data_IF_633808114967
#
_entry.id   IF_633808114967
#
_cell.length_a   1.000
_cell.length_b   1.000
_cell.length_c   1.000
_cell.angle_alpha   90.00
_cell.angle_beta   90.00
_cell.angle_gamma   90.00
#
_symmetry.space_group_name_H-M   'P 1'
#
loop_
_entity.id
_entity.type
_entity.pdbx_description
1 polymer ?
#
# COMPACT_ATOMS: atom_id res chain seq x y z
N UNK A 1 -1.82 17.85 7.47
CA UNK A 1 -3.06 17.10 6.98
C UNK A 1 -2.34 16.45 5.65
N UNK A 2 -2.09 15.53 5.06
CA UNK A 2 -1.59 15.21 3.83
C UNK A 2 -2.64 15.55 2.79
N UNK A 3 -1.57 16.12 1.87
CA UNK A 3 -2.35 16.49 0.49
C UNK A 3 -2.48 15.41 -0.25
N UNK A 4 -3.78 15.90 -0.90
CA UNK A 4 -4.78 14.74 -1.30
C UNK A 4 -4.17 14.48 -3.02
N UNK A 5 -4.16 13.64 -3.40
CA UNK A 5 -3.41 13.33 -4.97
C UNK A 5 -3.70 14.20 -5.83
N UNK A 6 -3.33 14.58 -6.94
CA UNK A 6 -3.99 15.56 -8.14
C UNK A 6 -4.54 14.16 -9.29
N UNK A 7 -5.34 14.31 -9.62
CA UNK A 7 -6.06 12.64 -10.56
C UNK A 7 -5.48 12.60 -11.90
N UNK A 8 -4.38 13.58 -12.26
CA UNK A 8 -3.49 13.50 -13.38
C UNK A 8 -2.27 12.61 -12.87
N UNK A 9 -1.95 12.51 -11.63
CA UNK A 9 -0.58 11.62 -10.84
C UNK A 9 -1.17 9.91 -10.87
N UNK A 10 -1.90 9.91 -11.76
CA UNK A 10 -2.45 8.39 -11.78
C UNK A 10 -1.38 7.94 -12.89
N UNK A 11 -0.88 6.66 -12.13
CA UNK A 11 -0.17 5.46 -13.47
C UNK A 11 -1.45 4.58 -13.64
N UNK A 12 -1.71 4.97 -14.87
CA UNK A 12 -2.73 3.99 -15.25
C UNK A 12 -2.00 2.89 -16.13
N UNK A 13 -2.00 1.81 -15.73
CA UNK A 13 -1.50 0.30 -16.56
C UNK A 13 -2.16 -0.41 -17.48
N UNK A 14 -3.44 0.23 -17.58
CA UNK A 14 -4.93 -0.52 -18.43
C UNK A 14 -5.74 0.49 -18.59
N UNK A 15 -7.00 -0.15 -19.76
CA UNK A 15 -7.76 0.91 -19.74
C UNK A 15 -8.85 0.71 -19.04
N UNK A 16 -9.11 -1.23 -19.11
CA UNK A 16 -10.05 -1.86 -18.37
C UNK A 16 -9.42 -3.39 -18.41
N UNK A 17 -9.22 -3.40 -17.52
CA UNK A 17 -8.92 -4.93 -17.24
C UNK A 17 -9.74 -5.75 -16.72
N UNK A 18 -9.86 -7.10 -17.77
CA UNK A 18 -10.86 -7.90 -17.21
C UNK A 18 -10.39 -9.55 -16.76
N UNK A 19 -9.32 -9.29 -16.42
CA UNK A 19 -8.75 -10.40 -15.85
C UNK A 19 -8.89 -11.34 -14.35
N UNK A 20 -9.83 -10.54 -14.07
CA UNK A 20 -10.47 -10.97 -12.60
C UNK A 20 -12.42 -10.75 -12.94
N UNK A 21 -12.94 -11.72 -13.52
CA UNK A 21 -14.22 -11.62 -13.61
C UNK A 21 -15.56 -10.47 -12.34
N UNK A 22 -14.78 -11.15 -11.45
CA UNK A 22 -15.83 -11.30 -9.97
C UNK A 22 -15.14 -9.53 -9.80
N UNK A 23 -14.33 -9.30 -9.81
CA UNK A 23 -13.39 -7.57 -9.30
C UNK A 23 -14.00 -6.91 -10.49
N UNK A 24 -14.02 -7.22 -11.90
CA UNK A 24 -14.69 -6.20 -12.89
C UNK A 24 -16.10 -5.99 -13.02
N UNK A 25 -16.79 -6.62 -12.85
CA UNK A 25 -18.34 -6.84 -12.20
C UNK A 25 -18.44 -6.01 -11.10
N UNK A 26 -17.80 -5.91 -10.08
CA UNK A 26 -18.42 -5.25 -8.87
C UNK A 26 -17.55 -4.47 -8.94
N UNK A 27 -16.25 -3.92 -8.96
CA UNK A 27 -15.35 -2.31 -9.08
C UNK A 27 -16.50 -1.34 -9.47
N UNK A 28 -16.37 0.01 -8.96
CA UNK A 28 -17.06 1.20 -9.69
C UNK A 28 -15.68 1.45 -10.58
N UNK A 29 -14.46 1.56 -10.31
CA UNK A 29 -13.33 1.69 -11.16
C UNK A 29 -12.25 1.29 -10.76
N UNK A 30 -11.48 0.84 -11.57
CA UNK A 30 -9.97 0.32 -11.04
C UNK A 30 -8.45 1.54 -10.46
N UNK A 31 -8.66 1.27 -9.40
CA UNK A 31 -7.68 2.14 -8.26
C UNK A 31 -6.15 1.93 -8.68
N UNK A 32 -5.48 2.56 -9.81
CA UNK A 32 -4.22 2.45 -9.77
C UNK A 32 -3.38 3.33 -9.06
N UNK A 33 -2.23 3.18 -9.23
CA UNK A 33 -0.89 4.02 -8.45
C UNK A 33 -0.92 5.17 -8.67
N UNK A 34 -0.93 6.05 -7.31
CA UNK A 34 -0.48 7.60 -7.49
C UNK A 34 1.08 7.94 -7.04
N UNK A 35 1.57 9.09 -7.26
CA UNK A 35 2.56 9.59 -6.96
C UNK A 35 3.77 9.87 -7.81
N UNK A 36 4.91 10.30 -7.99
CA UNK A 36 6.25 10.82 -8.42
C UNK A 36 6.76 8.57 -9.07
N UNK A 37 7.14 8.67 -9.74
CA UNK A 37 7.74 8.05 -10.78
C UNK A 37 9.09 7.80 -10.01
N UNK A 38 9.86 8.57 -9.28
CA UNK A 38 11.01 8.64 -8.69
C UNK A 38 10.98 8.71 -7.15
N UNK A 39 10.01 8.18 -6.32
CA UNK A 39 9.53 8.68 -5.12
C UNK A 39 10.54 7.09 -4.43
N UNK A 40 11.05 7.60 -3.41
CA UNK A 40 11.85 6.81 -2.09
C UNK A 40 11.10 5.94 -2.34
N UNK A 41 9.66 5.75 -1.68
CA UNK A 41 8.68 4.56 -1.45
C UNK A 41 7.98 4.15 -1.78
N UNK A 42 7.60 3.17 -1.96
CA UNK A 42 6.06 2.42 -2.44
C UNK A 42 5.79 2.16 -1.35
N UNK A 43 4.43 2.35 -1.41
CA UNK A 43 3.35 1.95 -0.32
C UNK A 43 2.07 0.99 -0.80
N UNK A 44 2.41 -0.09 -0.08
CA UNK A 44 1.45 -0.92 -0.82
C UNK A 44 0.07 -1.42 0.19
N UNK A 45 -0.90 -1.09 -0.08
CA UNK A 45 -2.10 -1.91 0.34
C UNK A 45 -2.99 -3.27 -0.08
N UNK A 46 -3.75 -3.72 0.77
CA UNK A 46 -4.10 -5.28 -0.16
C UNK A 46 -4.98 -4.82 -1.23
N UNK A 47 -6.18 -4.28 -0.79
CA UNK A 47 -7.11 -3.68 -2.57
C UNK A 47 -7.56 -2.37 -2.09
N UNK A 48 -8.13 -1.40 -3.16
CA UNK A 48 -9.35 -0.17 -2.68
C UNK A 48 -10.04 -0.41 -1.82
N UNK A 49 -10.00 0.19 -1.12
CA UNK A 49 -11.62 0.41 0.12
C UNK A 49 -12.80 0.97 -0.60
N UNK A 50 -14.03 0.27 -0.75
CA UNK A 50 -15.42 0.69 -0.87
C UNK A 50 -15.82 2.25 -1.33
N UNK A 51 -15.42 2.82 -0.46
CA UNK A 51 -15.44 4.32 -0.20
C UNK A 51 -16.74 4.76 0.48
N UNK A 52 -16.80 6.07 0.35
CA UNK A 52 -17.44 7.26 1.04
C UNK A 52 -18.24 8.42 -0.31
N UNK A 53 -19.69 7.84 -0.49
CA UNK A 53 -19.86 8.89 -2.47
C UNK A 53 -20.04 9.93 -1.57
N UNK A 54 -20.55 10.32 -0.48
CA UNK A 54 -20.91 11.62 0.18
C UNK A 54 -19.55 12.60 0.72
N UNK A 55 -18.14 12.05 0.68
CA UNK A 55 -17.26 12.58 0.98
C UNK A 55 -16.71 13.38 -0.77
N UNK A 56 -16.64 14.85 0.11
CA UNK A 56 -16.29 16.00 -1.17
C UNK A 56 -14.43 15.27 -1.76
N UNK A 57 -14.12 15.06 -0.45
CA UNK A 57 -12.35 14.81 -0.64
C UNK A 57 -12.18 13.50 0.11
N UNK A 58 -10.92 12.62 -0.17
CA UNK A 58 -10.71 10.96 0.72
C UNK A 58 -12.58 9.87 0.21
N UNK A 59 -12.84 10.48 -0.87
CA UNK A 59 -13.47 9.04 -0.95
C UNK A 59 -13.51 8.05 -1.12
N UNK A 60 -12.33 7.17 -1.74
CA UNK A 60 -11.67 6.42 -1.43
C UNK A 60 -11.24 5.81 -3.36
N UNK A 61 -10.11 4.53 -2.98
CA UNK A 61 -9.73 4.14 -4.47
C UNK A 61 -11.19 3.87 -5.35
N UNK A 62 -11.86 2.92 -4.60
CA UNK A 62 -13.14 2.36 -5.81
C UNK A 62 -13.69 3.15 -6.31
N UNK A 63 -13.46 4.83 -5.61
CA UNK A 63 -14.50 5.58 -6.38
C UNK A 63 -13.43 6.85 -7.30
N UNK A 64 -12.35 7.13 -6.61
CA UNK A 64 -11.44 7.93 -6.99
C UNK A 64 -10.74 7.58 -8.19
N UNK A 65 -10.67 6.14 -7.85
CA UNK A 65 -9.47 5.25 -9.28
C UNK A 65 -8.27 5.61 -8.56
N UNK A 66 -8.24 6.03 -7.32
CA UNK A 66 -6.37 5.75 -7.16
C UNK A 66 -6.31 5.72 -5.37
N UNK A 67 -5.29 4.60 -5.41
CA UNK A 67 -4.63 4.18 -4.19
C UNK A 67 -4.70 5.36 -3.41
N UNK A 68 -4.87 4.87 -1.96
CA UNK A 68 -4.94 5.64 0.04
C UNK A 68 -5.21 6.80 0.08
N UNK A 69 -7.00 6.57 -1.50
CA UNK A 69 -7.46 8.55 -0.87
C UNK A 69 -8.87 7.87 -0.40
N UNK A 70 -8.70 7.21 0.20
CA UNK A 70 -9.63 6.75 1.67
C UNK A 70 -9.27 7.89 2.98
N UNK A 71 -10.75 8.44 4.19
CA UNK A 71 -10.18 8.84 5.22
C UNK A 71 -9.80 8.15 6.41
N UNK A 72 -10.28 6.79 6.09
CA UNK A 72 -9.76 6.20 6.98
C UNK A 72 -8.25 5.35 7.00
N UNK A 73 -7.64 4.79 6.10
CA UNK A 73 -6.89 4.01 5.96
C UNK A 73 -5.56 5.22 4.85
N UNK A 74 -6.89 5.32 3.94
CA UNK A 74 -5.02 6.44 2.83
C UNK A 74 -4.77 7.58 3.87
N UNK A 75 -5.46 8.46 4.18
CA UNK A 75 -5.17 9.72 5.03
C UNK A 75 -3.93 9.50 6.54
N UNK A 76 -4.28 8.15 7.23
CA UNK A 76 -3.64 7.90 8.25
C UNK A 76 -1.97 7.61 7.78
N UNK A 77 -2.61 6.74 6.77
CA UNK A 77 -0.81 6.70 6.23
C UNK A 77 -0.31 7.18 5.94
N UNK A 78 -0.57 8.24 4.58
CA UNK A 78 -0.07 9.41 4.34
C UNK A 78 0.44 10.24 5.32
N UNK A 79 -0.38 10.27 6.48
CA UNK A 79 0.09 11.60 7.80
C UNK A 79 1.36 10.70 8.53
N UNK A 80 1.38 9.22 8.78
CA UNK A 80 2.78 8.53 9.08
C UNK A 80 3.54 8.87 8.06
N UNK A 81 3.63 8.41 6.85
CA UNK A 81 4.80 8.70 6.04
C UNK A 81 4.91 10.04 5.87
N UNK A 82 4.08 11.16 5.98
CA UNK A 82 4.93 12.68 6.40
C UNK A 82 5.76 12.74 8.01
N UNK A 83 5.04 12.52 8.46
CA UNK A 83 5.52 12.40 10.43
C UNK A 83 6.89 11.99 10.10
N UNK A 84 7.22 10.53 9.18
CA UNK A 84 8.62 9.78 9.04
C UNK A 84 9.68 10.16 8.13
N UNK A 85 9.04 11.89 7.74
CA UNK A 85 9.69 12.76 6.55
C UNK A 85 9.70 12.49 5.33
N UNK A 86 8.64 11.26 5.06
CA UNK A 86 8.36 10.82 3.47
C UNK A 86 7.00 11.87 3.16
N UNK A 87 7.08 13.14 2.77
CA UNK A 87 6.46 13.57 1.80
C UNK A 87 5.46 13.08 0.78
N UNK A 88 4.20 13.98 -0.04
CA UNK A 88 4.06 13.65 -0.80
C UNK A 88 5.21 13.05 -2.08
N UNK A 89 6.25 14.10 -2.27
CA UNK A 89 7.02 13.83 -3.34
C UNK A 89 7.89 12.23 -3.10
N UNK A 90 7.82 12.12 -1.87
CA UNK A 90 8.55 10.56 -1.18
C UNK A 90 8.04 9.78 -1.63
N UNK A 91 6.61 9.78 -2.10
CA UNK A 91 6.15 8.32 -1.84
C UNK A 91 5.14 7.74 -3.05
N UNK A 92 5.07 6.99 -3.69
CA UNK A 92 4.41 6.08 -4.38
C UNK A 92 2.95 5.77 -3.82
N UNK A 93 1.84 5.46 -3.81
CA UNK A 93 0.76 4.54 -3.30
C UNK A 93 0.07 3.93 -4.53
N UNK A 94 0.13 2.58 -3.63
CA UNK A 94 -0.35 1.51 -4.56
C UNK A 94 -1.61 0.34 -3.69
N UNK A 95 -2.09 -0.34 -4.34
CA UNK A 95 -2.67 -1.58 -3.51
C UNK A 95 -2.25 -2.98 -4.27
N UNK A 96 -1.56 -4.08 -3.95
CA UNK A 96 -1.68 -5.44 -4.50
C UNK A 96 -2.46 -6.09 -5.45
N UNK A 97 -4.01 -5.60 -5.17
CA UNK A 97 -5.28 -5.66 -6.35
C UNK A 97 -5.27 -4.46 -6.16
N UNK A 98 -5.66 -4.00 -7.92
CA UNK A 98 -6.27 -2.77 -7.83
C UNK A 98 -7.41 -2.40 -8.45
N UNK A 99 -8.66 -3.74 -7.72
CA UNK A 99 -10.06 -3.34 -7.79
C UNK A 99 -10.48 -4.22 -6.54
N UNK A 100 -11.40 -3.14 -6.15
CA UNK A 100 -12.38 -3.38 -4.79
C UNK A 100 -13.20 -5.05 -4.69
N UNK A 101 -12.43 -5.86 -4.01
CA UNK A 101 -13.70 -6.65 -3.85
C UNK A 101 -15.03 -6.62 -3.44
N UNK A 102 -15.97 -7.26 -3.80
CA UNK A 102 -17.50 -7.20 -3.72
C UNK A 102 -17.31 -8.06 -2.14
N UNK A 103 -18.46 -7.01 -1.22
CA UNK A 103 -18.96 -7.23 -0.13
C UNK A 103 -17.32 -7.00 1.12
N UNK A 104 -16.18 -6.21 0.27
CA UNK A 104 -14.84 -6.05 1.05
C UNK A 104 -14.20 -7.44 1.95
N UNK A 105 -14.36 -8.21 0.96
CA UNK A 105 -14.04 -9.61 1.32
C UNK A 105 -12.07 -9.49 1.21
N UNK A 106 -11.09 -10.60 1.29
CA UNK A 106 -9.83 -10.56 0.90
C UNK A 106 -9.71 -10.83 -0.51
N UNK A 107 -8.96 -10.30 -1.63
CA UNK A 107 -8.67 -10.74 -2.33
C UNK A 107 -8.26 -12.52 -2.53
N UNK A 108 -8.74 -13.32 -3.84
CA UNK A 108 -8.12 -14.38 -3.91
C UNK A 108 -7.18 -14.64 -4.13
N UNK A 109 -6.20 -15.80 -4.42
CA UNK A 109 -4.67 -15.95 -4.92
C UNK A 109 -4.43 -15.76 -6.37
N UNK A 110 -5.67 -16.26 -6.90
CA UNK A 110 -5.89 -16.07 -8.29
C UNK A 110 -6.09 -14.78 -8.82
N UNK A 111 -7.00 -13.46 -7.69
CA UNK A 111 -6.99 -11.88 -8.30
C UNK A 111 -5.78 -11.26 -8.12
N UNK A 112 -4.72 -11.93 -6.86
CA UNK A 112 -3.40 -11.49 -6.30
C UNK A 112 -2.61 -11.84 -7.26
N UNK A 113 -2.54 -12.68 -8.17
CA UNK A 113 -1.81 -13.61 -8.77
C UNK A 113 -2.22 -12.76 -10.46
N UNK A 114 -3.15 -12.52 -10.82
CA UNK A 114 -3.63 -11.45 -11.83
C UNK A 114 -2.90 -10.26 -11.50
N UNK A 115 -3.13 -9.56 -10.40
CA UNK A 115 -2.99 -8.47 -10.43
C UNK A 115 -1.07 -8.00 -10.02
N UNK A 116 -0.47 -8.72 -9.40
CA UNK A 116 1.10 -9.10 -9.70
C UNK A 116 2.23 -8.57 -10.40
N UNK A 117 1.59 -8.53 -12.19
CA UNK A 117 2.38 -8.27 -12.99
C UNK A 117 2.28 -6.33 -13.07
N UNK A 118 1.17 -5.82 -12.44
CA UNK A 118 0.64 -4.19 -12.68
C UNK A 118 2.03 -4.10 -11.26
N UNK A 119 1.67 -4.59 -10.19
CA UNK A 119 2.39 -5.07 -9.01
C UNK A 119 3.92 -4.40 -9.36
N UNK A 120 4.47 -5.47 -9.58
CA UNK A 120 5.68 -5.87 -10.53
C UNK A 120 6.56 -3.93 -11.26
N UNK A 121 5.49 -4.41 -12.28
CA UNK A 121 5.32 -3.06 -12.95
C UNK A 121 6.13 -1.78 -12.42
N UNK A 122 5.02 -1.31 -11.17
CA UNK A 122 5.00 -0.05 -10.45
C UNK A 122 6.41 0.04 -9.82
N UNK A 123 6.48 -1.22 -9.20
CA UNK A 123 7.94 -1.26 -8.02
C UNK A 123 9.19 -1.04 -8.95
N UNK A 124 9.32 -1.22 -9.95
CA UNK A 124 9.97 -1.87 -11.52
C UNK A 124 9.98 0.05 -12.14
N UNK A 125 9.08 0.43 -12.37
CA UNK A 125 9.30 1.69 -13.11
C UNK A 125 9.39 2.96 -11.91
N UNK A 126 9.40 2.83 -10.52
CA UNK A 126 9.53 3.41 -9.89
C UNK A 126 10.95 3.51 -8.98
N UNK A 127 11.70 2.23 -9.38
CA UNK A 127 12.83 1.60 -8.46
C UNK A 127 12.77 2.56 -7.10
N UNK A 128 12.32 2.13 -6.06
CA UNK A 128 11.91 2.54 -4.63
C UNK A 128 13.16 2.06 -3.82
N UNK A 129 13.84 2.54 -2.70
CA UNK A 129 14.63 2.60 -1.52
C UNK A 129 14.36 1.19 -0.78
N UNK A 130 12.63 1.23 -0.91
CA UNK A 130 11.79 0.41 0.43
C UNK A 130 10.50 0.25 -0.56
N UNK A 131 9.86 -0.98 -0.66
CA UNK A 131 8.22 -1.45 -0.55
C UNK A 131 7.86 -1.34 0.88
N UNK A 132 6.76 -0.95 1.33
CA UNK A 132 5.88 -0.41 2.37
C UNK A 132 4.91 -1.34 2.44
N UNK A 133 4.55 -2.35 3.06
CA UNK A 133 3.48 -2.73 3.06
C UNK A 133 2.66 -2.41 4.45
N UNK A 134 1.20 -1.89 3.69
CA UNK A 134 0.31 -1.89 5.43
C UNK A 134 -0.78 -3.15 5.93
N UNK A 135 -0.44 -3.73 6.90
CA UNK A 135 -1.08 -4.28 7.24
C UNK A 135 -0.81 -6.27 7.08
N UNK A 136 -1.31 -7.32 8.00
CA UNK A 136 -1.03 -8.02 7.89
C UNK A 136 -1.45 -8.87 6.38
N UNK A 137 -2.21 -8.65 5.95
CA UNK A 137 -2.45 -9.47 4.10
C UNK A 137 -1.62 -8.44 3.15
N UNK A 138 -1.24 -7.12 3.32
CA UNK A 138 -0.47 -6.36 2.28
C UNK A 138 1.11 -7.10 2.06
N UNK A 139 1.63 -7.36 4.05
CA UNK A 139 2.56 -8.01 4.14
C UNK A 139 2.58 -9.90 3.15
N UNK A 140 1.84 -10.29 3.91
CA UNK A 140 1.72 -11.62 3.36
C UNK A 140 1.97 -11.65 1.94
N UNK A 141 0.71 -10.62 1.50
CA UNK A 141 1.01 -10.81 -0.47
C UNK A 141 2.32 -10.69 -0.52
N UNK A 142 2.84 -9.66 -0.09
CA UNK A 142 4.21 -9.28 -0.77
C UNK A 142 5.31 -10.62 -0.38
N UNK A 143 5.34 -11.13 0.61
CA UNK A 143 6.25 -12.47 0.90
C UNK A 143 5.71 -13.40 0.11
N UNK A 144 4.61 -13.51 -0.27
CA UNK A 144 4.44 -14.74 -1.37
C UNK A 144 4.97 -14.63 -2.62
N UNK A 145 5.56 -13.34 -3.05
CA UNK A 145 6.25 -13.52 -4.24
C UNK A 145 7.33 -14.06 -4.01
N UNK A 146 7.98 -14.40 -3.07
CA UNK A 146 9.28 -15.08 -2.87
C UNK A 146 9.44 -16.18 -2.12
N UNK A 147 7.80 -17.10 -2.34
CA UNK A 147 7.89 -17.62 -1.76
C UNK A 147 7.84 -18.17 -0.43
N UNK A 148 7.37 -16.97 0.24
CA UNK A 148 7.69 -17.11 1.98
C UNK A 148 6.35 -16.99 2.28
N UNK A 149 6.31 -17.82 4.04
CA UNK A 149 5.18 -17.40 4.37
C UNK A 149 5.04 -16.44 5.91
N UNK A 150 3.87 -15.52 6.00
CA UNK A 150 3.85 -14.58 7.16
C UNK A 150 3.29 -15.62 8.37
N UNK A 151 4.33 -15.90 9.06
CA UNK A 151 3.37 -16.99 11.00
C UNK A 151 3.29 -15.29 11.52
N UNK A 152 4.29 -14.66 12.21
CA UNK A 152 3.42 -14.04 13.16
C UNK A 152 3.79 -12.27 12.61
N UNK A 153 3.20 -12.22 11.89
CA UNK A 153 3.05 -10.53 11.84
C UNK A 153 3.80 -9.43 12.37
N UNK A 154 3.41 -9.85 13.50
CA UNK A 154 3.64 -8.73 14.68
C UNK A 154 5.25 -8.43 14.53
N UNK A 155 5.99 -9.43 14.24
CA UNK A 155 7.88 -9.96 14.65
C UNK A 155 7.85 -9.38 13.05
N UNK A 156 7.15 -9.13 12.49
CA UNK A 156 7.88 -8.75 11.02
C UNK A 156 7.86 -6.91 10.73
N UNK A 157 6.62 -6.81 11.60
CA UNK A 157 6.54 -4.87 11.91
C UNK A 157 8.32 -4.04 11.79
N UNK A 158 8.46 -3.09 11.18
CA UNK A 158 9.67 -2.33 10.96
C UNK A 158 11.08 -3.23 10.20
N UNK A 159 10.92 -4.70 9.92
CA UNK A 159 11.71 -5.47 9.85
C UNK A 159 12.05 -5.42 8.55
N UNK A 160 13.65 -5.05 8.31
CA UNK A 160 13.29 -5.27 6.57
C UNK A 160 13.89 -6.42 6.07
N UNK A 161 13.16 -6.63 4.99
CA UNK A 161 13.12 -7.91 4.27
C UNK A 161 13.48 -7.66 2.86
N UNK A 162 14.57 -8.56 2.51
CA UNK A 162 14.92 -8.60 0.93
C UNK A 162 14.01 -8.90 0.46
N UNK A 163 13.49 -9.00 -1.17
CA UNK A 163 12.75 -9.15 -1.26
C UNK A 163 13.57 -9.49 -3.00
N UNK A 164 13.54 -10.43 -3.63
CA UNK A 164 14.20 -10.70 -4.53
C UNK A 164 13.01 -10.92 -5.84
N UNK A 165 11.47 -10.95 -5.53
CA UNK A 165 10.84 -10.73 -6.78
C UNK A 165 10.10 -9.50 -6.82
N UNK A 166 10.65 -8.21 -5.77
CA UNK A 166 10.58 -6.94 -6.18
C UNK A 166 11.86 -6.34 -6.73
N UNK A 167 13.14 -7.01 -6.34
CA UNK A 167 14.61 -6.15 -6.35
C UNK A 167 14.73 -4.98 -5.68
N UNK A 168 13.88 -5.03 -4.22
CA UNK A 168 13.84 -3.90 -3.57
C UNK A 168 13.83 -4.36 -1.67
N UNK A 169 14.21 -4.13 -1.01
CA UNK A 169 13.52 -4.52 0.28
C UNK A 169 12.25 -3.77 0.89
N UNK A 170 11.76 -4.73 1.57
CA UNK A 170 10.30 -4.67 2.06
C UNK A 170 10.38 -4.22 3.88
N UNK A 171 9.43 -3.27 4.37
CA UNK A 171 9.74 -3.23 5.30
C UNK A 171 7.94 -2.76 5.61
N UNK A 172 7.36 -3.85 6.81
CA UNK A 172 6.31 -3.98 7.15
C UNK A 172 5.76 -2.98 7.71
N UNK A 173 4.72 -2.10 7.60
CA UNK A 173 3.76 -1.39 9.07
C UNK A 173 2.37 -2.07 9.45
N UNK A 174 1.81 -1.78 10.58
CA UNK A 174 0.56 -1.92 11.23
C UNK A 174 -0.30 -1.22 10.65
N UNK A 175 -1.50 -1.86 9.94
CA UNK A 175 -2.58 -1.32 9.51
C UNK A 175 -3.42 -0.19 10.36
N UNK A 176 -4.00 0.97 10.16
CA UNK A 176 -4.32 1.99 10.48
C UNK A 176 -5.23 1.63 11.81
N UNK A 177 -6.43 0.39 11.05
CA UNK A 177 -7.20 -0.04 11.88
C UNK A 177 -6.96 -0.78 13.47
N UNK A 178 -5.85 -0.75 13.43
CA UNK A 178 -5.34 -1.73 14.59
C UNK A 178 -3.94 -1.23 15.25
N UNK A 179 -3.89 -0.34 14.39
CA UNK A 179 -2.06 0.21 14.68
C UNK A 179 -1.99 1.07 16.65
N UNK A 180 -2.87 1.69 17.14
CA UNK A 180 -3.33 2.25 18.02
C UNK A 180 -3.15 1.15 19.52
N UNK A 181 -3.86 -0.15 18.78
CA UNK A 181 -3.67 -1.39 20.21
C UNK A 181 -2.14 -2.08 20.29
N UNK A 182 -1.62 -2.02 18.80
CA UNK A 182 -0.75 -2.76 18.57
C UNK A 182 0.49 -1.98 19.12
N UNK A 183 0.78 -0.72 19.12
CA UNK A 183 1.80 0.52 18.74
C UNK A 183 2.65 0.41 20.19
N UNK A 184 1.78 -0.14 21.43
CA UNK A 184 2.01 0.14 22.82
C UNK A 184 2.79 -1.64 23.34
N UNK A 185 1.73 -2.38 22.39
CA UNK A 185 2.21 -3.97 22.87
C UNK A 185 3.73 -4.26 21.87
N UNK A 186 4.09 -3.60 21.29
CA UNK A 186 5.75 -3.35 20.15
C UNK A 186 6.43 -2.78 20.90
N UNK A 187 6.11 -2.16 22.02
CA UNK A 187 6.82 -1.19 22.86
C UNK A 187 7.39 0.40 22.20
N UNK A 188 6.18 0.62 20.97
CA UNK A 188 6.90 2.40 20.77
C UNK A 188 5.25 3.24 20.84
N UNK A 189 5.52 4.42 21.34
CA UNK A 189 4.64 5.32 21.03
C UNK A 189 4.59 5.72 19.52
N UNK A 190 3.26 6.21 19.58
CA UNK A 190 3.64 7.24 17.42
C UNK A 190 4.44 7.65 16.65
N UNK A 191 5.14 8.26 18.01
CA UNK A 191 6.30 9.30 17.41
C UNK A 191 7.69 8.33 17.24
N UNK A 192 7.59 7.35 18.17
CA UNK A 192 8.75 6.47 18.11
C UNK A 192 8.75 5.51 16.86
N UNK A 193 7.61 5.39 16.67
CA UNK A 193 6.78 4.37 15.19
C UNK A 193 7.33 4.85 14.01
N UNK A 194 7.01 6.27 14.16
CA UNK A 194 7.82 7.23 12.91
C UNK A 194 9.01 7.26 12.91
N UNK A 195 9.77 7.65 13.60
CA UNK A 195 11.42 7.82 13.87
C UNK A 195 12.17 6.41 13.51
N UNK A 196 11.06 4.88 13.93
CA UNK A 196 11.43 3.83 13.42
C UNK A 196 11.42 3.18 12.33
N UNK A 197 10.50 3.84 11.39
CA UNK A 197 10.18 3.42 10.39
C UNK A 197 11.03 4.48 9.00
N UNK A 198 11.46 5.89 9.47
CA UNK A 198 12.80 6.75 8.73
C UNK A 198 13.64 5.69 9.07
N UNK A 199 14.08 5.51 10.30
CA UNK A 199 15.56 4.45 10.16
C UNK A 199 15.47 2.83 9.10
N UNK A 200 14.21 2.32 9.48
CA UNK A 200 14.16 0.59 8.84
C UNK A 200 14.86 1.08 7.21
N UNK A 201 13.87 2.09 6.73
CA UNK A 201 13.79 2.91 5.18
C UNK A 201 15.06 3.23 4.90
N UNK A 202 15.95 3.87 5.73
CA UNK A 202 17.41 4.31 5.55
C UNK A 202 18.17 2.92 5.63
N UNK A 203 18.00 2.25 6.43
CA UNK A 203 18.79 0.79 6.67
C UNK A 203 18.56 -0.23 5.62
N UNK A 204 17.33 -0.33 4.66
CA UNK A 204 17.16 -0.59 3.34
C UNK A 204 18.06 -0.42 2.11
N UNK A 205 18.73 1.26 2.44
CA UNK A 205 19.41 1.59 1.22
C UNK A 205 21.14 1.27 1.62
N UNK A 206 21.70 0.39 2.59
CA UNK A 206 22.82 0.07 3.31
C UNK A 206 23.32 -1.25 2.98
#
# INVERSE_FOLDING_TARGET
>A
MPEFPDPHERNRQAADCQRCPALAEARECISWGNGPLDADVVVVGEAPAEGDPEAETWQGGNLTGMAYTSRRSGRKVRTLLADAGFGHGDCYYTNAVKCHPPENRDPTDEELANCRPYLVEEVEAVAPKAVVPTGKHATATLLALDGDSLDRFVDSVLAVRESEALGVPVVPLLHPSYQEVWLSRLGYDYDEYAAELAAAVARAVE
#
